data_IF_432393986320
#
_entry.id   IF_432393986320
#
_cell.length_a   1.000
_cell.length_b   1.000
_cell.length_c   1.000
_cell.angle_alpha   90.00
_cell.angle_beta   90.00
_cell.angle_gamma   90.00
#
_symmetry.space_group_name_H-M   'P 1'
#
loop_
_entity.id
_entity.type
_entity.pdbx_description
1 polymer ?
#
# COMPACT_ATOMS: atom_id res chain seq x y z
N UNK A 1 -41.61 -18.73 -1.94
CA UNK A 1 -40.33 -18.23 -2.86
C UNK A 1 -40.20 -18.83 -3.79
N UNK A 2 -39.95 -18.32 -4.50
CA UNK A 2 -39.88 -18.97 -6.40
C UNK A 2 -37.73 -19.18 -6.11
N UNK A 3 -37.45 -20.24 -7.47
CA UNK A 3 -36.18 -20.97 -7.21
C UNK A 3 -35.05 -19.66 -7.58
N UNK A 4 -36.01 -18.97 -8.43
CA UNK A 4 -35.52 -17.29 -9.15
C UNK A 4 -35.36 -16.51 -7.86
N UNK A 5 -35.98 -16.45 -6.88
CA UNK A 5 -35.74 -15.35 -5.73
C UNK A 5 -34.79 -15.65 -4.80
N UNK A 6 -34.31 -17.23 -4.55
CA UNK A 6 -33.20 -17.72 -4.28
C UNK A 6 -32.01 -17.71 -4.67
N UNK A 7 -32.27 -17.76 -5.82
CA UNK A 7 -30.76 -17.46 -6.44
C UNK A 7 -30.37 -16.07 -6.46
N UNK A 8 -31.44 -14.98 -6.93
CA UNK A 8 -31.16 -13.71 -6.49
C UNK A 8 -30.90 -13.39 -5.12
N UNK A 9 -31.09 -13.61 -4.32
CA UNK A 9 -30.45 -13.56 -2.96
C UNK A 9 -29.32 -13.58 -2.40
N UNK A 10 -28.34 -15.02 -2.95
CA UNK A 10 -27.62 -16.22 -3.16
C UNK A 10 -26.28 -14.74 -3.97
N UNK A 11 -26.70 -14.65 -5.05
CA UNK A 11 -25.66 -13.53 -5.95
C UNK A 11 -25.66 -11.97 -5.17
N UNK A 12 -26.13 -11.78 -4.01
CA UNK A 12 -26.82 -10.52 -3.99
C UNK A 12 -25.54 -10.68 -2.25
N UNK A 13 -25.98 -11.85 -2.17
CA UNK A 13 -25.09 -11.87 -0.99
C UNK A 13 -23.55 -12.23 -1.06
N UNK A 14 -22.78 -12.63 -2.02
CA UNK A 14 -21.83 -12.94 -2.64
C UNK A 14 -20.96 -11.64 -3.36
N UNK A 15 -22.38 -10.80 -3.98
CA UNK A 15 -21.68 -9.39 -4.34
C UNK A 15 -21.05 -8.67 -3.10
N UNK A 16 -22.26 -8.70 -2.51
CA UNK A 16 -22.16 -7.86 -0.76
C UNK A 16 -20.70 -8.45 -0.32
N UNK A 17 -20.64 -9.77 -0.15
CA UNK A 17 -19.15 -10.05 0.61
C UNK A 17 -17.81 -10.10 -0.09
N UNK A 18 -17.78 -9.76 -1.55
CA UNK A 18 -16.65 -9.22 -2.50
C UNK A 18 -16.90 -8.36 -2.50
N UNK A 19 -17.40 -7.29 -2.55
CA UNK A 19 -17.37 -5.72 -2.09
C UNK A 19 -16.87 -5.27 -0.82
N UNK A 20 -17.00 -6.30 0.58
CA UNK A 20 -16.27 -5.63 1.76
C UNK A 20 -15.19 -6.55 1.80
N UNK A 21 -14.61 -7.44 0.96
CA UNK A 21 -13.13 -8.05 0.83
C UNK A 21 -12.32 -7.27 0.22
N UNK A 22 -13.07 -6.19 -1.16
CA UNK A 22 -11.99 -5.54 -1.40
C UNK A 22 -12.20 -4.24 -0.92
N UNK A 23 -12.87 -4.04 0.15
CA UNK A 23 -12.17 -2.75 1.42
C UNK A 23 -10.91 -3.25 2.19
N UNK A 24 -10.78 -4.36 2.68
CA UNK A 24 -9.72 -4.91 3.36
C UNK A 24 -8.28 -5.31 2.75
N UNK A 25 -7.97 -4.71 1.65
CA UNK A 25 -6.94 -4.77 1.00
C UNK A 25 -5.86 -3.68 1.07
N UNK A 26 -5.38 -3.21 2.32
CA UNK A 26 -4.06 -2.25 2.72
C UNK A 26 -3.02 -2.74 1.54
N UNK A 27 -2.76 -1.33 0.84
CA UNK A 27 -1.56 -1.79 -0.06
C UNK A 27 -0.49 -1.27 0.80
N UNK A 28 0.48 -1.95 0.73
CA UNK A 28 1.96 -1.80 1.17
C UNK A 28 2.45 -1.01 0.12
N UNK A 29 2.66 0.11 0.03
CA UNK A 29 3.76 0.76 -0.45
C UNK A 29 5.14 1.23 -0.13
N UNK A 30 6.20 0.80 -0.83
CA UNK A 30 7.48 0.82 -0.01
C UNK A 30 8.33 2.11 -0.70
N UNK A 31 9.29 2.47 -0.39
CA UNK A 31 10.32 3.71 -0.34
C UNK A 31 11.48 3.41 0.30
N UNK A 32 12.38 3.54 -1.10
CA UNK A 32 14.15 3.76 -0.28
C UNK A 32 14.05 4.79 0.21
N UNK A 33 14.01 4.89 1.39
CA UNK A 33 14.57 6.77 1.87
C UNK A 33 15.78 7.10 1.91
N UNK A 34 16.15 8.16 1.38
CA UNK A 34 17.52 9.20 1.19
C UNK A 34 17.40 10.26 2.03
N UNK A 35 19.11 10.62 2.28
CA UNK A 35 18.87 11.36 3.36
C UNK A 35 18.66 12.67 1.96
N UNK A 36 18.40 14.27 2.40
CA UNK A 36 18.06 15.09 1.61
C UNK A 36 18.08 14.93 0.31
N UNK A 37 16.89 14.35 0.12
CA UNK A 37 15.49 13.96 -0.83
C UNK A 37 14.38 14.80 -1.26
N UNK A 38 13.95 15.41 -1.83
CA UNK A 38 12.58 15.90 -1.50
C UNK A 38 11.98 15.04 -2.34
N UNK A 39 10.60 14.41 -1.33
CA UNK A 39 9.34 13.23 -1.70
C UNK A 39 8.44 13.80 -2.26
N UNK A 40 7.96 14.63 -2.54
CA UNK A 40 6.96 15.68 -3.22
C UNK A 40 6.36 15.14 -4.63
N UNK A 41 7.63 14.87 -5.39
CA UNK A 41 7.40 13.99 -6.59
C UNK A 41 6.66 12.74 -6.46
N UNK A 42 7.39 11.83 -5.43
CA UNK A 42 6.95 10.80 -5.28
C UNK A 42 5.62 10.48 -4.46
N UNK A 43 5.53 11.29 -3.76
CA UNK A 43 4.35 11.46 -2.99
C UNK A 43 3.03 11.86 -4.36
N UNK A 44 3.13 12.98 -5.18
CA UNK A 44 2.53 13.05 -6.07
C UNK A 44 2.28 11.81 -7.33
N UNK A 45 3.04 10.70 -7.12
CA UNK A 45 3.00 10.05 -8.27
C UNK A 45 2.18 8.72 -7.56
N UNK A 46 2.15 8.60 -6.20
CA UNK A 46 1.44 7.89 -5.28
C UNK A 46 0.41 7.97 -4.45
N UNK A 47 -0.41 8.89 -4.81
CA UNK A 47 -1.39 9.34 -4.50
C UNK A 47 -2.62 8.60 -5.31
N UNK A 48 -3.81 8.42 -4.63
CA UNK A 48 -4.34 8.24 -3.29
C UNK A 48 -3.76 7.77 -2.04
N UNK A 49 -3.52 7.86 -1.61
CA UNK A 49 -3.62 6.94 0.05
C UNK A 49 -5.07 6.80 0.75
N UNK A 50 -5.23 5.96 1.25
CA UNK A 50 -6.42 5.50 1.86
C UNK A 50 -6.06 5.43 3.28
N UNK A 51 -7.26 5.05 4.05
CA UNK A 51 -7.29 4.56 6.15
C UNK A 51 -6.66 3.01 5.52
N UNK A 52 -6.15 2.35 5.89
CA UNK A 52 -5.73 0.85 6.35
C UNK A 52 -3.56 0.96 5.05
N UNK A 53 -3.53 2.11 4.49
CA UNK A 53 -2.55 1.72 3.96
C UNK A 53 -0.94 1.82 4.61
N UNK A 54 -0.17 1.24 4.32
CA UNK A 54 1.52 1.23 5.12
C UNK A 54 2.12 1.84 3.97
N UNK A 55 3.24 2.81 4.76
CA UNK A 55 4.49 2.79 4.31
C UNK A 55 5.40 2.05 4.69
N UNK A 56 6.29 1.33 3.89
CA UNK A 56 6.97 0.46 4.02
C UNK A 56 8.69 1.48 3.98
N UNK A 57 9.24 1.99 4.75
CA UNK A 57 10.73 2.43 4.90
C UNK A 57 11.63 1.49 4.90
N UNK A 58 12.56 1.40 4.04
CA UNK A 58 13.96 0.68 3.84
C UNK A 58 15.20 1.69 4.16
N UNK A 59 15.68 2.12 4.72
CA UNK A 59 17.31 2.81 4.69
C UNK A 59 18.32 1.99 4.54
N UNK A 60 18.43 2.02 3.30
CA UNK A 60 20.14 2.16 2.95
C UNK A 60 21.00 2.92 3.93
N UNK A 61 21.64 2.54 4.65
CA UNK A 61 22.53 2.54 5.13
C UNK A 61 24.04 3.29 4.04
N UNK A 62 23.82 4.50 3.85
CA UNK A 62 25.36 4.54 2.94
C UNK A 62 26.11 5.09 4.49
N UNK A 63 26.69 3.94 4.84
CA UNK A 63 28.10 4.14 5.30
C UNK A 63 28.93 5.15 4.56
N UNK A 64 29.41 6.11 4.91
CA UNK A 64 30.59 6.90 4.28
C UNK A 64 31.89 5.68 4.63
N UNK A 65 32.38 5.46 3.30
CA UNK A 65 33.53 4.81 2.80
C UNK A 65 34.48 5.18 3.80
N UNK A 66 35.22 4.59 4.93
CA UNK A 66 35.84 4.85 5.76
C UNK A 66 37.40 5.63 5.60
N UNK A 67 37.14 6.75 5.62
CA UNK A 67 37.90 7.83 5.11
C UNK A 67 38.95 7.73 6.10
N UNK A 68 39.85 7.00 6.42
CA UNK A 68 40.90 7.09 7.36
C UNK A 68 41.80 8.12 7.05
N UNK A 69 41.94 8.87 8.28
CA UNK A 69 42.69 10.26 8.47
C UNK A 69 43.70 10.25 8.68
N UNK A 70 44.61 8.77 8.26
CA UNK A 70 46.00 8.37 8.76
C UNK A 70 47.32 7.80 7.93
N UNK A 71 47.32 8.96 6.73
CA UNK A 71 48.54 8.90 6.11
C UNK A 71 48.86 10.00 5.50
#
# INVERSE_FOLDING_TARGET
MGRGEVAAAVLLALAAWAAVAATTTANKISINWKPNVNYSDWEAQHRPFYKGDWLGTFFIHCQPLDIDPQI
#
